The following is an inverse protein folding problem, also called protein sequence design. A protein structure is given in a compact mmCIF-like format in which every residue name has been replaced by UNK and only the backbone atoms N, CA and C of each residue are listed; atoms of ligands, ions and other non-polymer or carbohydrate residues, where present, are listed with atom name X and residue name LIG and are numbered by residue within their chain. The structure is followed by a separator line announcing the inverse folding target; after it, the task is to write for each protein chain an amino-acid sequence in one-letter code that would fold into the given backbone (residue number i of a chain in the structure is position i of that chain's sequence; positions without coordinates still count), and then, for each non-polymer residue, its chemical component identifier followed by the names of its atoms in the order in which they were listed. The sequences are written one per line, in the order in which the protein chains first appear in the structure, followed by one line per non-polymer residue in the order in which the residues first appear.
data_IF_496015680127
#
_entry.id   IF_496015680127
#
_cell.length_a   1.000
_cell.length_b   1.000
_cell.length_c   1.000
_cell.angle_alpha   90.00
_cell.angle_beta   90.00
_cell.angle_gamma   90.00
#
_symmetry.space_group_name_H-M   'P 1'
#
loop_
_entity.id
_entity.type
_entity.pdbx_description
1 polymer ?
#
# COMPACT_ATOMS: atom_id res chain seq x y z
N UNK A 1 11.17 -9.28 14.73
CA UNK A 1 9.93 -9.76 14.37
C UNK A 1 9.93 -10.13 13.24
N UNK A 2 9.30 -11.36 12.86
CA UNK A 2 9.54 -11.51 10.94
C UNK A 2 8.31 -12.84 11.18
N UNK A 3 7.59 -13.00 9.63
CA UNK A 3 6.69 -13.89 9.42
C UNK A 3 7.10 -14.86 9.27
N UNK A 4 6.40 -15.83 10.05
CA UNK A 4 6.54 -17.27 9.56
C UNK A 4 6.25 -18.26 8.54
N UNK A 5 6.70 -17.32 7.65
CA UNK A 5 6.42 -17.85 5.78
C UNK A 5 7.30 -18.35 5.30
N UNK A 6 7.55 -18.98 3.96
CA UNK A 6 8.17 -19.27 2.86
C UNK A 6 8.87 -17.75 2.50
N UNK A 7 9.90 -17.61 2.14
CA UNK A 7 10.43 -16.61 1.47
C UNK A 7 9.90 -16.52 0.03
N UNK A 8 9.67 -15.47 -0.65
CA UNK A 8 8.82 -15.55 -2.26
C UNK A 8 10.24 -15.72 -2.87
N UNK A 9 10.13 -15.92 -4.34
CA UNK A 9 11.22 -15.57 -5.10
C UNK A 9 12.10 -14.33 -5.08
N UNK A 10 13.05 -14.17 -5.36
CA UNK A 10 13.81 -12.91 -5.18
C UNK A 10 12.68 -11.75 -6.22
N UNK A 11 12.42 -10.18 -5.90
CA UNK A 11 11.69 -9.54 -6.51
C UNK A 11 12.94 -8.83 -7.27
N UNK A 12 12.85 -8.20 -8.12
CA UNK A 12 14.15 -7.10 -8.33
C UNK A 12 13.47 -5.98 -7.67
N UNK A 13 12.88 -5.38 -8.07
CA UNK A 13 12.32 -4.40 -7.38
C UNK A 13 12.94 -3.95 -6.24
N UNK A 14 13.32 -5.28 -5.33
CA UNK A 14 13.87 -5.27 -3.55
C UNK A 14 15.33 -4.94 -3.73
N UNK A 15 16.03 -5.25 -5.42
CA UNK A 15 17.44 -4.91 -4.87
C UNK A 15 17.82 -3.94 -5.36
N UNK A 16 16.94 -2.84 -5.15
CA UNK A 16 17.65 -1.40 -4.95
C UNK A 16 18.03 -1.22 -4.22
N UNK A 17 19.47 0.11 -4.11
CA UNK A 17 20.35 0.85 -2.94
C UNK A 17 19.39 0.72 -1.60
N UNK A 18 20.09 -0.32 -0.31
CA UNK A 18 19.19 0.46 0.85
C UNK A 18 19.34 2.21 1.04
N UNK A 19 18.34 2.91 1.20
CA UNK A 19 18.52 4.07 1.96
C UNK A 19 17.91 4.35 3.58
N UNK A 20 19.04 4.35 4.58
CA UNK A 20 17.99 4.83 5.73
C UNK A 20 16.87 5.41 5.85
N UNK A 21 16.23 4.55 6.05
CA UNK A 21 14.58 5.93 6.21
C UNK A 21 13.30 5.95 5.19
N UNK A 22 13.73 5.58 4.37
CA UNK A 22 13.06 5.36 2.99
C UNK A 22 12.81 3.98 2.43
N UNK A 23 11.55 4.17 1.58
CA UNK A 23 10.86 2.81 1.13
C UNK A 23 11.22 3.01 -0.18
N UNK A 24 10.16 1.52 -0.67
CA UNK A 24 10.40 1.47 -2.35
C UNK A 24 9.40 2.24 -3.31
N UNK A 25 9.51 2.43 -4.10
CA UNK A 25 8.32 3.22 -4.82
C UNK A 25 8.19 2.11 -6.32
N UNK A 26 6.98 1.59 -6.26
CA UNK A 26 6.67 0.20 -7.10
C UNK A 26 5.31 1.47 -8.45
N UNK A 27 5.70 1.70 -9.04
CA UNK A 27 5.09 2.12 -10.22
C UNK A 27 3.83 0.65 -10.87
N UNK A 28 2.70 1.23 -10.87
CA UNK A 28 1.96 0.17 -11.41
C UNK A 28 2.10 -0.20 -12.75
N UNK A 29 2.93 0.19 -13.82
CA UNK A 29 3.36 0.08 -14.82
C UNK A 29 4.25 -1.45 -14.68
N UNK A 30 5.21 -1.46 -13.67
CA UNK A 30 6.06 -2.32 -13.60
C UNK A 30 4.94 -3.75 -13.05
N UNK A 31 3.64 -3.49 -12.59
CA UNK A 31 3.19 -4.71 -12.20
C UNK A 31 2.36 -5.05 -12.75
N UNK A 32 1.66 -4.79 -14.20
CA UNK A 32 1.05 -4.67 -15.11
C UNK A 32 1.53 -5.07 -16.47
N UNK A 33 2.20 -5.53 -16.51
CA UNK A 33 3.08 -5.32 -18.01
C UNK A 33 1.77 -5.91 -19.14
N UNK A 34 1.36 -5.30 -20.19
CA UNK A 34 1.31 -5.41 -21.89
C UNK A 34 -0.50 -5.29 -21.75
N UNK A 35 -1.03 -5.32 -20.53
CA UNK A 35 -2.30 -5.02 -20.57
C UNK A 35 -3.05 -4.02 -20.97
N UNK A 36 -2.23 -2.37 -19.96
CA UNK A 36 -2.51 -1.63 -20.52
C UNK A 36 -1.28 -0.61 -20.99
N UNK A 37 -1.33 0.69 -21.54
CA UNK A 37 -0.52 1.52 -21.84
C UNK A 37 -0.02 2.61 -21.25
N UNK A 38 1.01 2.92 -20.77
CA UNK A 38 1.61 4.11 -20.01
C UNK A 38 0.72 5.13 -20.23
N UNK A 39 0.34 5.09 -21.20
CA UNK A 39 -0.49 6.76 -21.93
C UNK A 39 -1.89 6.62 -20.72
N UNK A 40 -2.18 5.70 -21.19
CA UNK A 40 -3.55 5.24 -20.31
C UNK A 40 -3.72 4.92 -19.00
N UNK A 41 -2.95 4.34 -18.33
CA UNK A 41 -2.36 4.52 -17.09
C UNK A 41 -2.23 6.41 -16.62
N UNK A 42 -1.17 7.03 -17.32
CA UNK A 42 -1.00 7.99 -16.63
C UNK A 42 -2.49 9.20 -17.04
N UNK A 43 -3.17 8.99 -17.63
CA UNK A 43 -4.52 9.63 -17.99
C UNK A 43 -5.63 9.41 -17.08
N UNK A 44 -5.48 8.78 -16.48
CA UNK A 44 -6.30 8.51 -15.11
C UNK A 44 -6.73 9.28 -14.17
N UNK A 45 -7.80 9.93 -13.98
CA UNK A 45 -8.32 11.01 -12.90
C UNK A 45 -8.13 10.59 -11.38
N UNK A 46 -8.08 9.65 -11.08
CA UNK A 46 -7.94 9.25 -9.17
C UNK A 46 -6.55 8.58 -9.10
N UNK A 47 -6.20 9.07 -8.70
CA UNK A 47 -4.42 9.16 -8.11
C UNK A 47 -4.63 8.28 -6.57
N UNK A 48 -4.52 6.85 -6.45
CA UNK A 48 -3.94 6.40 -4.95
C UNK A 48 -2.30 6.33 -4.61
N UNK A 49 -2.06 6.09 -3.53
CA UNK A 49 -0.89 6.05 -3.09
C UNK A 49 -1.34 4.71 -2.32
N UNK A 50 -0.54 3.26 -2.80
CA UNK A 50 -1.21 2.07 -1.50
C UNK A 50 0.49 1.90 -0.58
N UNK A 51 0.60 2.37 0.28
CA UNK A 51 1.19 2.31 1.11
C UNK A 51 1.12 0.81 2.08
N UNK A 52 2.31 0.09 1.85
CA UNK A 52 2.24 -1.42 2.51
C UNK A 52 3.36 -1.56 3.61
N UNK A 53 3.53 -2.19 4.54
CA UNK A 53 4.50 -3.11 5.08
C UNK A 53 4.48 -4.29 4.21
N UNK A 54 5.94 -4.99 4.55
CA UNK A 54 6.33 -6.01 3.92
C UNK A 54 5.28 -7.29 3.64
N UNK A 55 5.01 -7.35 4.27
CA UNK A 55 3.82 -8.99 4.90
C UNK A 55 2.74 -8.42 3.57
N UNK A 56 2.27 -7.10 3.84
CA UNK A 56 1.36 -7.17 2.79
C UNK A 56 1.63 -6.84 1.45
N UNK A 57 2.72 -6.89 0.55
CA UNK A 57 3.42 -6.69 -0.91
C UNK A 57 2.49 -7.56 -1.74
N UNK A 58 1.88 -8.79 -1.68
CA UNK A 58 1.70 -9.94 -1.89
C UNK A 58 0.47 -9.69 -2.52
N UNK A 59 -0.35 -9.49 -1.10
CA UNK A 59 -1.81 -8.86 -1.17
C UNK A 59 -2.36 -7.56 -2.39
N UNK A 60 -1.20 -6.64 -1.97
CA UNK A 60 -1.14 -5.28 -2.56
C UNK A 60 -1.04 -5.43 -4.13
N UNK A 61 -0.03 -6.06 -4.67
CA UNK A 61 0.42 -6.94 -5.78
C UNK A 61 -0.77 -7.07 -6.53
N UNK A 62 -1.74 -8.46 -6.01
CA UNK A 62 -2.54 -8.31 -6.41
C UNK A 62 -3.77 -7.62 -6.78
N UNK A 63 -3.98 -6.71 -5.24
CA UNK A 63 -5.03 -5.61 -5.59
C UNK A 63 -4.77 -4.28 -7.34
N UNK A 64 -3.62 -4.02 -6.57
CA UNK A 64 -3.25 -2.78 -8.06
C UNK A 64 -3.64 -3.35 -9.33
N UNK A 65 -2.93 -4.75 -9.63
CA UNK A 65 -2.97 -5.49 -10.36
C UNK A 65 -4.88 -5.66 -10.96
N UNK A 66 -5.75 -6.19 -9.72
CA UNK A 66 -7.11 -6.19 -10.19
C UNK A 66 -7.48 -4.80 -10.22
N UNK A 67 -7.34 -3.72 -9.86
CA UNK A 67 -7.96 -2.44 -9.81
C UNK A 67 -7.31 -1.54 -11.36
N UNK A 68 -5.78 -1.84 -11.53
CA UNK A 68 -5.95 -1.58 -13.37
C UNK A 68 -6.07 -1.94 -14.20
N UNK A 69 -6.49 -3.43 -14.63
CA UNK A 69 -6.82 -4.14 -15.37
C UNK A 69 -9.00 -3.89 -15.47
N UNK A 70 -9.48 -3.24 -14.24
CA UNK A 70 -10.82 -3.16 -14.34
C UNK A 70 -11.47 -1.93 -14.09
N UNK A 71 -10.51 -0.99 -13.68
CA UNK A 71 -10.94 0.57 -13.63
C UNK A 71 -10.22 1.43 -14.73
N UNK A 72 -10.61 2.19 -15.82
CA UNK A 72 -10.13 2.65 -16.54
C UNK A 72 -9.51 4.30 -15.94
N UNK A 73 -10.27 4.85 -14.42
CA UNK A 73 -10.11 5.70 -14.29
C UNK A 73 -9.35 6.50 -12.80
N UNK A 74 -8.87 4.85 -12.19
CA UNK A 74 -8.08 4.71 -11.15
C UNK A 74 -6.50 4.49 -11.33
N UNK A 75 -5.50 5.08 -10.91
CA UNK A 75 -3.67 4.98 -10.88
C UNK A 75 -3.43 4.51 -9.38
N UNK A 76 -2.81 3.11 -9.50
CA UNK A 76 -2.78 3.01 -7.98
C UNK A 76 -1.32 2.40 -7.82
N UNK A 77 -0.28 3.23 -7.66
CA UNK A 77 1.22 2.95 -7.32
C UNK A 77 1.76 2.33 -5.77
N UNK A 78 2.31 1.82 -5.62
CA UNK A 78 2.89 0.94 -4.39
C UNK A 78 4.31 1.79 -4.05
N UNK A 79 4.01 2.19 -2.67
CA UNK A 79 4.85 2.37 -1.41
C UNK A 79 4.88 1.82 -0.61
N UNK A 80 6.95 0.82 -0.34
CA UNK A 80 6.78 -0.61 -0.01
C UNK A 80 7.73 0.36 1.41
N UNK A 81 7.21 0.42 2.64
CA UNK A 81 8.04 0.72 3.87
C UNK A 81 9.19 -0.41 4.13
N UNK A 82 10.33 0.01 3.99
CA UNK A 82 11.48 -0.61 4.28
C UNK A 82 11.64 -0.87 5.76
N UNK A 83 11.58 1.03 6.13
CA UNK A 83 12.17 1.49 7.57
C UNK A 83 10.57 2.12 7.92
N UNK A 84 10.35 1.07 9.48
CA UNK A 84 9.64 2.14 10.76
C UNK A 84 10.19 3.03 10.98
N UNK A 85 11.04 2.63 11.14
CA UNK A 85 12.21 3.43 12.55
C UNK A 85 13.85 3.63 11.88
N UNK A 86 14.44 4.67 11.40
CA UNK A 86 14.16 5.94 11.33
C UNK A 86 13.04 5.81 9.89
N UNK A 87 11.97 6.69 10.10
CA UNK A 87 10.93 7.00 8.72
C UNK A 87 11.35 8.51 8.26
N UNK A 88 11.62 8.24 7.34
CA UNK A 88 12.35 10.12 6.25
C UNK A 88 10.77 10.37 5.59
N UNK A 89 9.81 11.25 6.61
CA UNK A 89 8.64 12.16 6.55
C UNK A 89 8.21 13.04 5.14
N UNK A 90 9.51 13.16 5.28
CA UNK A 90 9.64 14.47 4.00
C UNK A 90 10.03 14.29 2.52
N UNK A 91 10.80 12.95 2.46
CA UNK A 91 11.02 11.93 1.46
C UNK A 91 9.80 11.73 0.99
N UNK A 92 8.85 11.02 2.11
CA UNK A 92 7.46 10.12 1.31
C UNK A 92 6.47 11.24 0.88
N UNK A 93 6.70 12.44 1.99
CA UNK A 93 5.46 13.43 1.41
C UNK A 93 5.93 14.48 0.03
N UNK A 94 7.13 14.13 -0.44
CA UNK A 94 7.35 14.60 -1.79
C UNK A 94 6.55 13.29 -3.11
N UNK A 95 6.19 12.23 -2.32
CA UNK A 95 5.92 11.15 -3.04
C UNK A 95 4.77 11.81 -3.03
N UNK A 96 4.08 11.36 -1.98
CA UNK A 96 2.33 11.02 -1.77
C UNK A 96 1.84 12.18 -2.26
N UNK A 97 2.43 13.71 -2.36
CA UNK A 97 1.58 14.74 -2.96
C UNK A 97 1.26 15.03 -4.03
N UNK A 98 1.77 13.74 -4.92
CA UNK A 98 1.40 13.74 -6.13
C UNK A 98 0.34 12.83 -5.97
N UNK A 99 -0.43 12.21 -5.38
CA UNK A 99 -1.70 11.46 -5.22
C UNK A 99 -2.84 12.25 -4.58
N UNK A 100 -3.84 11.94 -5.32
CA UNK A 100 -4.92 12.22 -4.53
C UNK A 100 -5.93 11.92 -3.09
N UNK A 101 -5.19 10.40 -3.10
CA UNK A 101 -5.46 9.72 -1.50
C UNK A 101 -4.07 8.98 -1.31
N UNK A 102 -3.57 8.65 -0.03
CA UNK A 102 -3.06 7.64 0.48
C UNK A 102 -3.75 6.44 1.20
N UNK A 103 -3.60 4.93 0.78
CA UNK A 103 -3.95 4.09 1.14
C UNK A 103 -2.97 3.35 2.28
N UNK A 104 -2.99 3.56 3.11
CA UNK A 104 -2.15 2.37 4.02
C UNK A 104 -2.72 1.19 4.24
N UNK A 105 -1.93 0.09 4.37
CA UNK A 105 -2.07 -1.41 4.71
C UNK A 105 -1.44 -2.38 5.51
N UNK A 106 -1.16 -2.14 6.82
CA UNK A 106 -0.41 -2.37 8.02
C UNK A 106 -0.62 -4.16 7.87
N UNK A 107 0.45 -5.04 8.16
CA UNK A 107 0.53 -6.84 8.64
C UNK A 107 0.85 -6.15 10.28
N UNK A 108 -0.36 -5.77 10.79
CA UNK A 108 -0.10 -5.43 12.12
C UNK A 108 -1.42 -4.42 12.52
N UNK A 109 -1.30 -3.85 13.86
CA UNK A 109 -2.49 -3.68 14.99
C UNK A 109 -2.58 -1.96 13.68
N UNK A 110 -4.29 -1.61 13.85
CA UNK A 110 -3.74 -0.22 13.46
C UNK A 110 -3.48 0.87 13.77
N UNK A 111 -3.73 0.84 15.45
CA UNK A 111 -3.77 1.70 16.86
C UNK A 111 -2.46 1.50 17.57
N UNK A 112 -1.33 2.98 17.38
CA UNK A 112 -0.30 3.02 17.42
C UNK A 112 0.66 2.49 16.53
N UNK A 113 0.32 2.13 15.02
CA UNK A 113 0.64 1.63 14.10
C UNK A 113 1.88 2.98 13.15
N UNK A 114 2.80 2.49 12.13
CA UNK A 114 3.34 3.67 11.61
C UNK A 114 2.43 4.37 10.76
N UNK A 115 1.09 3.60 9.78
CA UNK A 115 0.12 4.51 9.37
C UNK A 115 -0.58 5.43 10.18
N UNK A 116 -0.81 5.48 11.07
CA UNK A 116 -1.24 6.80 12.40
C UNK A 116 -0.18 7.55 12.13
N UNK A 117 0.95 7.15 12.57
CA UNK A 117 2.14 8.35 12.39
C UNK A 117 2.05 9.18 11.24
N UNK A 118 2.49 8.42 10.24
CA UNK A 118 2.54 9.24 8.89
C UNK A 118 1.39 9.84 8.51
N UNK A 119 0.05 9.44 8.15
CA UNK A 119 -1.14 9.94 8.51
C UNK A 119 -1.13 11.58 9.39
N UNK A 120 -1.42 11.35 9.97
CA UNK A 120 -0.89 12.74 11.50
C UNK A 120 0.01 13.95 10.70
N UNK A 121 1.60 13.32 10.29
CA UNK A 121 2.35 14.04 9.38
C UNK A 121 1.39 14.54 8.36
N UNK A 122 1.07 13.74 7.52
CA UNK A 122 0.58 14.17 6.28
C UNK A 122 -0.91 15.54 6.35
N UNK A 123 -1.76 15.12 7.65
CA UNK A 123 -2.72 15.85 7.56
C UNK A 123 -2.15 17.61 8.23
N UNK A 124 -1.27 17.86 8.93
CA UNK A 124 -0.21 18.89 9.08
C UNK A 124 0.23 19.54 7.48
N UNK A 125 0.39 18.53 6.86
CA UNK A 125 0.89 19.31 5.51
C UNK A 125 -0.47 19.29 4.13
N UNK A 126 -1.99 19.90 5.39
CA UNK A 126 -3.27 19.71 4.58
C UNK A 126 -3.56 18.73 3.78
N UNK A 127 -2.94 17.50 3.71
CA UNK A 127 -3.13 16.39 2.74
C UNK A 127 -4.13 15.58 3.82
N UNK A 128 -5.26 15.39 3.43
CA UNK A 128 -6.20 15.07 4.28
C UNK A 128 -7.13 13.81 3.60
N UNK A 129 -6.86 13.16 2.43
CA UNK A 129 -7.36 11.44 2.27
C UNK A 129 -6.60 10.62 2.21
N UNK A 130 -6.74 10.20 3.53
CA UNK A 130 -5.94 8.81 4.13
C UNK A 130 -7.02 7.87 4.48
N UNK A 131 -6.82 7.08 4.52
CA UNK A 131 -6.97 5.75 4.95
C UNK A 131 -6.32 4.79 5.42
N UNK A 132 -7.13 3.88 6.69
CA UNK A 132 -5.92 2.83 6.76
C UNK A 132 -6.28 1.50 7.23
N UNK A 133 -6.36 0.33 6.52
CA UNK A 133 -6.33 -1.18 6.57
C UNK A 133 -5.11 -2.01 7.54
N UNK A 134 -5.55 -2.39 8.64
CA UNK A 134 -4.73 -3.01 9.69
C UNK A 134 -5.76 -3.52 10.30
N UNK A 135 -4.73 -4.23 11.21
CA UNK A 135 -5.96 -5.39 12.61
C UNK A 135 -6.45 -4.27 13.42
N UNK A 136 -7.96 -4.67 13.89
CA UNK A 136 -8.30 -4.23 15.03
C UNK A 136 -7.66 -4.42 16.64
N UNK A 137 -7.80 -3.74 17.44
CA UNK A 137 -7.28 -4.34 18.78
C UNK A 137 -8.18 -5.12 19.37
N UNK A 138 -8.57 -6.29 18.84
CA UNK A 138 -9.43 -7.41 19.22
C UNK A 138 -8.72 -9.34 18.95
N UNK A 139 -9.53 -10.03 19.87
CA UNK A 139 -8.55 -10.94 19.29
C UNK A 139 -9.57 -11.43 17.75
N UNK A 140 -8.61 -12.55 17.14
CA UNK A 140 -8.78 -12.87 16.18
C UNK A 140 -9.12 -14.49 16.22
N UNK A 141 -10.05 -15.00 15.31
CA UNK A 141 -10.04 -16.48 15.57
C UNK A 141 -9.40 -16.97 15.04
N UNK A 142 -8.74 -18.23 15.57
CA UNK A 142 -7.57 -19.24 14.81
C UNK A 142 -7.99 -19.73 13.54
N UNK A 143 -6.97 -18.96 12.58
CA UNK A 143 -6.86 -19.58 11.07
C UNK A 143 -5.44 -19.44 10.49
N UNK A 144 -5.40 -20.22 9.18
CA UNK A 144 -4.06 -19.18 8.35
C UNK A 144 -4.08 -17.93 7.94
N UNK A 145 -3.31 -17.48 7.64
CA UNK A 145 -2.85 -16.30 7.42
C UNK A 145 -3.67 -15.14 6.73
N UNK A 146 -4.28 -16.20 5.44
CA UNK A 146 -5.01 -16.10 4.70
C UNK A 146 -6.52 -15.66 5.26
N UNK A 147 -6.67 -16.56 5.71
CA UNK A 147 -8.37 -16.37 6.76
C UNK A 147 -8.17 -14.79 7.66
N UNK A 148 -7.45 -14.91 8.33
CA UNK A 148 -6.94 -13.70 9.72
C UNK A 148 -7.20 -12.20 8.62
N UNK A 149 -6.37 -12.16 7.35
CA UNK A 149 -6.24 -11.21 6.83
C UNK A 149 -7.63 -10.93 6.30
N UNK A 150 -8.77 -11.96 5.57
CA UNK A 150 -9.95 -11.71 5.48
C UNK A 150 -10.70 -11.43 6.25
N UNK A 151 -11.01 -11.92 7.21
CA UNK A 151 -11.62 -11.31 8.55
C UNK A 151 -11.20 -9.94 9.38
N UNK A 152 -9.91 -9.82 9.44
CA UNK A 152 -9.94 -8.39 9.34
C UNK A 152 -9.74 -7.01 8.34
N UNK A 153 -10.05 -7.78 7.11
CA UNK A 153 -10.72 -6.85 6.43
C UNK A 153 -9.50 -6.45 5.41
N UNK A 154 -8.07 -6.70 5.77
CA UNK A 154 -7.44 -6.20 4.48
C UNK A 154 -6.56 -7.25 3.74
N UNK A 155 -7.00 -8.42 3.01
CA UNK A 155 -7.03 -8.95 1.90
C UNK A 155 -7.15 -8.59 0.71
N UNK A 156 -6.73 -8.90 -0.56
CA UNK A 156 -6.96 -7.89 -1.87
C UNK A 156 -8.28 -7.75 -2.31
N UNK A 157 -9.12 -8.32 -1.85
CA UNK A 157 -10.31 -7.91 -2.27
C UNK A 157 -10.96 -6.27 -1.45
N UNK A 158 -10.30 -6.67 -0.11
CA UNK A 158 -10.81 -5.75 0.82
C UNK A 158 -9.84 -4.06 0.43
N UNK A 159 -8.73 -4.12 0.10
CA UNK A 159 -7.17 -3.11 -0.67
C UNK A 159 -8.47 -3.02 -2.06
N UNK A 160 -8.93 -3.69 -2.44
CA UNK A 160 -9.71 -3.05 -3.82
C UNK A 160 -10.68 -2.21 -3.35
N UNK A 161 -11.86 -2.74 -2.51
CA UNK A 161 -13.01 -2.19 -2.14
C UNK A 161 -12.31 -0.64 -1.15
N UNK A 162 -11.34 -0.59 -0.84
CA UNK A 162 -10.75 0.64 0.01
C UNK A 162 -10.51 1.63 -0.84
N UNK A 163 -10.03 1.09 -1.90
CA UNK A 163 -9.48 2.28 -2.77
C UNK A 163 -10.46 2.69 -3.94
N UNK A 164 -11.85 1.58 -4.13
CA UNK A 164 -12.74 2.35 -4.78
C UNK A 164 -13.63 3.13 -3.34
N UNK A 165 -13.16 3.45 -2.48
CA UNK A 165 -14.14 4.07 -1.41
C UNK A 165 -13.38 5.41 -1.61
N UNK A 166 -11.82 5.54 -1.51
CA UNK A 166 -11.11 6.94 -1.59
C UNK A 166 -11.67 7.07 -3.27
N UNK A 167 -12.17 6.92 -4.13
CA UNK A 167 -11.91 7.51 -5.50
C UNK A 167 -13.47 8.25 -5.44
N UNK A 168 -13.41 9.06 -6.33
CA UNK A 168 -14.48 10.31 -6.07
C UNK A 168 -15.30 10.49 -7.58
#
# INVERSE_FOLDING_TARGET
RYPKLSCPTEIEEFSANVEVGKGIFVPCTQIVVGNVSEEEINNRKNRVLIVATGGMYGDVQKAVRSIIIKKDDVLADIYLLRFIKPFDFEYFYQIAKNYDSVLFVEDGIVKGGISEEISLYLSKKDFVSTKILGFNDEFYSQGTRDEVCKMAGIDSESIVKAVESLCK
#
